data_IF_984676303968
#
_entry.id   IF_984676303968
#
_cell.length_a   1.000
_cell.length_b   1.000
_cell.length_c   1.000
_cell.angle_alpha   90.00
_cell.angle_beta   90.00
_cell.angle_gamma   90.00
#
_symmetry.space_group_name_H-M   'P 1'
#
loop_
_entity.id
_entity.type
_entity.pdbx_description
1 polymer ?
#
# COMPACT_ATOMS: atom_id res chain seq x y z
N UNK A 1 -15.43 5.23 4.50
CA UNK A 1 -14.74 5.62 3.16
C UNK A 1 -13.58 4.38 3.05
N UNK A 2 -13.88 3.85 1.84
CA UNK A 2 -13.54 2.92 1.78
C UNK A 2 -13.13 2.36 0.05
N UNK A 3 -11.47 2.99 0.31
CA UNK A 3 -10.51 2.77 -1.12
C UNK A 3 -10.69 0.97 -1.35
N UNK A 4 -10.56 0.59 -0.26
CA UNK A 4 -11.25 -1.44 -0.58
C UNK A 4 -11.94 -1.60 0.63
N UNK A 5 -13.02 -1.81 0.33
CA UNK A 5 -14.28 -1.92 1.51
C UNK A 5 -14.12 -3.54 1.96
N UNK A 6 -13.25 -4.46 1.61
CA UNK A 6 -13.03 -6.04 2.28
C UNK A 6 -11.67 -5.68 1.76
N UNK A 7 -10.60 -4.95 1.80
CA UNK A 7 -9.21 -5.37 1.95
C UNK A 7 -8.49 -5.32 2.82
N UNK A 8 -8.98 -6.92 3.19
CA UNK A 8 -7.38 -7.79 4.47
C UNK A 8 -6.23 -7.61 3.67
N UNK A 9 -5.57 -7.61 4.47
CA UNK A 9 -3.87 -8.26 4.64
C UNK A 9 -3.80 -9.06 5.08
N UNK A 10 -3.52 -10.19 5.02
CA UNK A 10 -4.08 -11.84 6.13
C UNK A 10 -2.38 -11.43 6.61
N UNK A 11 -2.73 -11.77 7.38
CA UNK A 11 -1.88 -12.16 8.39
C UNK A 11 -0.83 -13.18 7.94
N UNK A 12 0.99 -13.78 7.94
CA UNK A 12 1.51 -14.35 7.11
C UNK A 12 1.39 -16.01 7.52
N UNK A 13 1.17 -15.97 9.10
CA UNK A 13 0.78 -17.18 9.56
C UNK A 13 -0.71 -17.70 9.01
N UNK A 14 -1.65 -17.15 8.94
CA UNK A 14 -3.21 -17.22 8.35
C UNK A 14 -2.76 -17.80 6.54
N UNK A 15 -2.54 -17.22 5.99
CA UNK A 15 -1.75 -17.99 5.08
C UNK A 15 -1.16 -19.25 5.05
N UNK A 16 -0.20 -19.30 5.88
CA UNK A 16 0.69 -20.68 6.16
C UNK A 16 -0.38 -21.81 6.49
N UNK A 17 -1.01 -21.50 7.23
CA UNK A 17 -2.27 -22.56 7.86
C UNK A 17 -3.11 -22.76 7.12
N UNK A 18 -3.48 -22.04 6.28
CA UNK A 18 -4.26 -22.71 4.95
C UNK A 18 -3.84 -23.40 4.09
N UNK A 19 -2.39 -22.67 3.71
CA UNK A 19 -2.02 -24.16 2.41
C UNK A 19 -1.86 -25.11 2.74
N UNK A 20 -1.02 -25.62 4.52
CA UNK A 20 -0.77 -26.47 5.02
C UNK A 20 -2.13 -27.15 5.24
N UNK A 21 -3.18 -26.39 5.35
CA UNK A 21 -4.83 -27.00 5.27
C UNK A 21 -4.97 -27.94 4.04
N UNK A 22 -4.37 -27.29 3.09
CA UNK A 22 -4.81 -28.07 1.64
C UNK A 22 -3.75 -28.72 1.23
N UNK A 23 -2.58 -29.35 1.94
CA UNK A 23 -2.01 -30.35 1.61
C UNK A 23 -0.94 -29.29 0.85
N UNK A 24 -0.26 -28.66 0.96
CA UNK A 24 0.49 -27.56 0.59
C UNK A 24 1.75 -27.09 1.56
N UNK A 25 2.82 -27.76 0.75
CA UNK A 25 4.19 -27.79 1.50
C UNK A 25 4.73 -25.83 0.88
N UNK A 26 5.04 -25.20 2.15
CA UNK A 26 5.70 -23.86 1.97
C UNK A 26 7.75 -24.27 1.99
N UNK A 27 7.88 -24.05 0.14
CA UNK A 27 9.16 -24.15 0.00
C UNK A 27 9.70 -22.93 0.47
N UNK A 28 9.31 -21.66 -0.24
CA UNK A 28 10.13 -20.56 0.17
C UNK A 28 8.92 -19.10 0.13
N UNK A 29 9.27 -18.75 1.12
CA UNK A 29 8.91 -17.04 1.36
C UNK A 29 9.75 -15.69 1.26
N UNK A 30 9.06 -15.42 0.24
CA UNK A 30 10.05 -13.57 -0.45
C UNK A 30 9.51 -12.80 -0.15
N UNK A 31 9.83 -12.06 0.39
CA UNK A 31 9.01 -10.64 1.00
C UNK A 31 9.60 -9.71 -0.16
N UNK A 32 8.39 -9.05 -1.12
CA UNK A 32 8.38 -8.44 -2.20
C UNK A 32 8.90 -6.90 -1.88
N UNK A 33 7.88 -6.83 -0.46
CA UNK A 33 8.11 -5.32 0.05
C UNK A 33 9.75 -4.51 -0.49
N UNK A 34 10.66 -5.01 -0.06
CA UNK A 34 12.20 -4.49 -0.60
C UNK A 34 12.01 -4.06 -1.86
N UNK A 35 11.73 -4.50 -2.94
CA UNK A 35 11.37 -4.28 -4.35
C UNK A 35 10.26 -3.79 -5.02
N UNK A 36 9.15 -3.63 -4.08
CA UNK A 36 7.86 -2.96 -4.52
C UNK A 36 8.11 -1.41 -3.95
N UNK A 37 9.48 -0.95 -3.81
CA UNK A 37 9.77 -0.05 -3.06
C UNK A 37 9.62 1.01 -4.51
N UNK A 38 8.05 1.97 -4.45
CA UNK A 38 7.65 2.54 -5.26
C UNK A 38 8.60 3.62 -5.49
N UNK A 39 9.31 4.04 -6.29
CA UNK A 39 9.40 5.88 -5.70
C UNK A 39 7.89 6.24 -5.90
N UNK A 40 7.49 6.94 -4.78
CA UNK A 40 6.34 7.31 -3.90
C UNK A 40 6.50 8.53 -4.28
N UNK A 41 7.70 9.24 -4.36
CA UNK A 41 7.43 10.63 -4.82
C UNK A 41 7.17 11.44 -5.88
N UNK A 42 7.36 10.07 -7.34
CA UNK A 42 6.60 10.94 -8.67
C UNK A 42 5.28 11.01 -8.66
N UNK A 43 4.27 9.82 -7.96
CA UNK A 43 3.06 10.18 -7.42
C UNK A 43 2.24 10.54 -6.67
N UNK A 44 3.11 10.93 -5.77
CA UNK A 44 1.96 11.94 -4.50
C UNK A 44 2.53 13.38 -4.89
N UNK A 45 4.17 13.58 -5.79
CA UNK A 45 3.75 14.88 -6.91
C UNK A 45 2.95 15.48 -7.57
N UNK A 46 2.81 14.51 -8.54
CA UNK A 46 1.93 14.70 -9.98
C UNK A 46 0.33 14.42 -8.90
N UNK A 47 -0.08 14.58 -7.74
CA UNK A 47 -1.19 14.64 -7.27
C UNK A 47 -1.56 16.03 -6.81
N UNK A 48 -0.82 16.86 -6.00
CA UNK A 48 -0.44 17.94 -5.93
C UNK A 48 -0.11 18.99 -7.03
N UNK A 49 0.13 18.05 -7.78
CA UNK A 49 0.97 19.07 -9.28
C UNK A 49 -0.36 18.95 -10.28
N UNK A 50 -1.37 17.98 -9.78
CA UNK A 50 -2.71 18.33 -10.57
C UNK A 50 -3.94 18.18 -9.26
N UNK A 51 -3.55 18.85 -8.62
CA UNK A 51 -4.71 19.32 -7.93
C UNK A 51 -6.39 19.90 -8.32
N UNK A 52 -6.08 21.05 -8.59
CA UNK A 52 -7.00 21.99 -9.33
C UNK A 52 -8.18 20.99 -10.60
N UNK A 53 -7.03 19.96 -10.91
CA UNK A 53 -7.74 19.34 -12.15
C UNK A 53 -8.90 18.31 -11.61
N UNK A 54 -8.08 17.49 -10.26
CA UNK A 54 -8.55 16.37 -9.78
C UNK A 54 -10.05 16.76 -8.65
N UNK A 55 -9.92 18.19 -8.06
CA UNK A 55 -10.50 19.20 -7.60
C UNK A 55 -12.13 19.32 -7.99
N UNK A 56 -11.48 19.43 -9.74
CA UNK A 56 -12.78 19.93 -10.61
C UNK A 56 -13.42 18.38 -11.01
N UNK A 57 -12.53 17.31 -10.79
CA UNK A 57 -13.43 16.28 -11.71
C UNK A 57 -13.95 15.65 -10.38
N UNK A 58 -13.73 15.74 -9.15
CA UNK A 58 -14.30 14.37 -7.94
C UNK A 58 -14.73 15.33 -6.95
N UNK A 59 -14.34 16.63 -6.74
CA UNK A 59 -14.77 17.30 -5.77
C UNK A 59 -13.82 17.33 -4.63
N UNK A 60 -13.29 18.21 -3.48
CA UNK A 60 -12.84 18.62 -2.93
C UNK A 60 -12.77 17.44 -1.82
N UNK A 61 -14.19 17.00 -1.69
CA UNK A 61 -13.77 16.23 -0.28
C UNK A 61 -13.76 14.72 -0.55
N UNK A 62 -14.05 14.28 -2.06
CA UNK A 62 -13.23 13.20 -2.62
C UNK A 62 -11.19 13.10 -2.53
N UNK A 63 -10.95 14.33 -3.42
CA UNK A 63 -10.02 14.75 -3.39
C UNK A 63 -9.07 14.25 -2.22
N UNK A 64 -9.14 15.06 -0.94
CA UNK A 64 -8.69 15.29 0.50
C UNK A 64 -8.88 13.59 0.99
N UNK A 65 -9.89 12.87 0.76
CA UNK A 65 -9.87 11.43 1.48
C UNK A 65 -8.54 10.73 0.36
N UNK A 66 -8.59 10.64 -0.80
CA UNK A 66 -7.37 10.36 -1.64
C UNK A 66 -6.35 10.49 -1.95
N UNK A 67 -5.75 11.78 -1.53
CA UNK A 67 -4.60 12.59 -1.08
C UNK A 67 -4.18 11.79 0.71
N UNK A 68 -4.93 12.02 1.71
CA UNK A 68 -4.89 11.00 2.68
C UNK A 68 -4.25 10.02 2.63
N UNK A 69 -4.81 8.99 1.95
CA UNK A 69 -4.73 7.59 1.82
C UNK A 69 -3.73 7.35 0.98
N UNK A 70 -3.35 8.19 -0.33
CA UNK A 70 -1.84 7.94 -0.63
C UNK A 70 -0.72 8.06 -0.17
N UNK A 71 -0.91 9.42 1.14
CA UNK A 71 -0.11 10.01 1.56
C UNK A 71 0.48 8.86 3.00
N UNK A 72 -0.65 8.09 3.26
CA UNK A 72 0.01 7.16 4.46
C UNK A 72 0.22 5.91 4.22
N UNK A 73 -0.02 5.51 2.94
CA UNK A 73 0.34 4.51 1.63
C UNK A 73 1.64 4.84 2.04
N UNK A 74 2.48 5.86 1.58
CA UNK A 74 3.90 6.03 1.81
C UNK A 74 4.72 6.00 2.93
N UNK A 75 4.04 6.55 3.89
CA UNK A 75 4.97 6.49 5.24
C UNK A 75 4.80 5.60 5.96
N UNK A 76 3.72 4.37 5.51
CA UNK A 76 4.12 3.45 6.06
C UNK A 76 4.51 2.11 5.50
N UNK A 77 4.68 2.20 4.25
CA UNK A 77 6.07 1.43 3.57
C UNK A 77 7.14 2.35 3.77
N UNK A 78 7.51 3.88 3.91
CA UNK A 78 9.13 4.12 4.13
C UNK A 78 9.01 3.31 5.39
N UNK A 79 8.35 3.68 6.74
CA UNK A 79 8.77 2.87 7.93
C UNK A 79 9.24 1.56 8.32
N UNK A 80 8.22 0.51 7.12
CA UNK A 80 8.78 -0.70 7.10
C UNK A 80 10.21 -0.82 6.73
N UNK A 81 10.96 0.28 5.55
CA UNK A 81 12.32 0.20 5.11
C UNK A 81 13.25 0.31 6.31
N UNK A 82 12.65 1.45 7.32
CA UNK A 82 13.88 2.12 7.69
C UNK A 82 13.76 0.60 9.35
N UNK A 83 12.75 0.11 9.45
CA UNK A 83 12.52 -1.06 10.43
C UNK A 83 13.13 -2.70 9.79
N UNK A 84 13.43 -2.49 8.82
CA UNK A 84 13.96 -3.62 7.84
C UNK A 84 15.64 -3.47 7.41
N UNK A 85 15.88 -2.43 7.86
CA UNK A 85 17.38 -2.47 7.51
C UNK A 85 18.09 -2.24 6.81
N UNK A 86 17.40 -1.54 5.75
CA UNK A 86 17.76 -1.55 3.89
C UNK A 86 18.01 -0.12 3.80
N UNK A 87 19.05 0.19 3.96
CA UNK A 87 19.35 1.67 3.69
C UNK A 87 19.56 2.40 1.86
#
# INVERSE_FOLDING_TARGET
MQVFPDGEIPHLWRVVLEMAGQHLEILDVKNFCPTLRPNPHPRVRRLEEHKEEAVAMIGEKRYRIWAIYVWRRYQHVDRSYREAGVS
#
